data_IF_250499072165
#
_entry.id   IF_250499072165
#
_cell.length_a   1.000
_cell.length_b   1.000
_cell.length_c   1.000
_cell.angle_alpha   90.00
_cell.angle_beta   90.00
_cell.angle_gamma   90.00
#
_symmetry.space_group_name_H-M   'P 1'
#
loop_
_entity.id
_entity.type
_entity.pdbx_description
1 polymer ?
#
# COMPACT_ATOMS: atom_id res chain seq x y z
N UNK A 1 34.61 48.48 -45.12
CA UNK A 1 34.91 46.99 -44.97
C UNK A 1 33.78 46.41 -44.48
N UNK A 2 33.41 45.12 -44.95
CA UNK A 2 32.01 44.68 -44.23
C UNK A 2 32.49 43.87 -43.36
N UNK A 3 32.35 43.63 -42.42
CA UNK A 3 32.35 42.43 -41.48
C UNK A 3 31.31 41.49 -40.97
N UNK A 4 31.58 40.72 -41.68
CA UNK A 4 30.56 39.10 -41.59
C UNK A 4 30.73 38.42 -40.53
N UNK A 5 30.04 38.74 -39.07
CA UNK A 5 30.14 38.12 -38.02
C UNK A 5 28.81 37.30 -37.45
N UNK A 6 27.71 37.17 -38.21
CA UNK A 6 26.71 36.51 -37.32
C UNK A 6 26.00 35.33 -38.04
N UNK A 7 26.81 34.22 -38.58
CA UNK A 7 26.79 33.07 -39.12
C UNK A 7 27.24 31.63 -38.20
N UNK A 8 28.02 31.96 -37.30
CA UNK A 8 28.33 30.56 -36.39
C UNK A 8 27.75 30.39 -35.42
N UNK A 9 26.69 31.18 -34.76
CA UNK A 9 25.83 30.79 -33.78
C UNK A 9 24.77 30.11 -34.32
N UNK A 10 24.07 30.05 -35.47
CA UNK A 10 22.99 29.33 -35.74
C UNK A 10 23.44 27.41 -36.30
N UNK A 11 24.65 27.56 -36.52
CA UNK A 11 25.12 26.16 -36.95
C UNK A 11 25.09 24.97 -35.98
N UNK A 12 25.18 25.13 -34.34
CA UNK A 12 25.92 24.45 -33.05
C UNK A 12 24.15 24.05 -32.80
N UNK A 13 23.20 25.20 -32.45
CA UNK A 13 21.79 24.86 -32.05
C UNK A 13 21.24 23.45 -32.89
N UNK A 14 21.72 23.87 -34.02
CA UNK A 14 20.95 22.75 -34.86
C UNK A 14 21.24 20.96 -34.57
N UNK A 15 22.56 20.63 -34.42
CA UNK A 15 23.22 19.34 -34.08
C UNK A 15 22.14 19.00 -32.70
N UNK A 16 21.83 19.43 -31.94
CA UNK A 16 21.49 19.21 -30.74
C UNK A 16 19.85 19.07 -30.62
N UNK A 17 18.98 19.44 -31.35
CA UNK A 17 17.88 19.73 -31.34
C UNK A 17 17.56 18.41 -32.42
N UNK A 18 18.26 18.06 -33.45
CA UNK A 18 17.92 16.84 -34.05
C UNK A 18 18.20 15.44 -33.58
N UNK A 19 19.58 15.83 -32.84
CA UNK A 19 19.83 14.37 -31.79
C UNK A 19 18.50 14.07 -30.80
N UNK A 20 18.07 15.29 -30.16
CA UNK A 20 16.67 14.95 -29.23
C UNK A 20 15.33 14.60 -29.94
N UNK A 21 14.87 15.14 -31.39
CA UNK A 21 13.94 14.69 -32.16
C UNK A 21 14.40 13.35 -32.65
N UNK A 22 15.74 12.72 -32.38
CA UNK A 22 15.56 11.32 -33.18
C UNK A 22 15.22 10.40 -32.26
N UNK A 23 15.49 11.05 -30.58
CA UNK A 23 15.44 10.13 -29.50
C UNK A 23 13.79 10.39 -29.31
N UNK A 24 13.38 11.04 -29.40
CA UNK A 24 12.21 11.31 -29.32
C UNK A 24 11.42 10.05 -30.39
N UNK A 25 11.28 10.42 -31.63
CA UNK A 25 11.00 9.37 -32.74
C UNK A 25 11.20 8.00 -32.16
N UNK A 26 12.24 7.50 -31.88
CA UNK A 26 12.47 5.79 -31.76
C UNK A 26 11.88 5.70 -30.54
N UNK A 27 11.51 6.57 -29.10
CA UNK A 27 10.44 6.23 -28.12
C UNK A 27 9.33 6.31 -28.64
N UNK A 28 8.62 7.44 -29.82
CA UNK A 28 7.40 7.01 -30.13
C UNK A 28 7.05 5.53 -31.02
N UNK A 29 8.40 5.30 -31.38
CA UNK A 29 7.75 3.84 -32.15
C UNK A 29 8.26 2.87 -31.50
N UNK A 30 8.71 2.85 -30.14
CA UNK A 30 8.64 2.01 -29.59
C UNK A 30 7.55 1.46 -28.35
N UNK A 31 7.07 2.87 -28.34
CA UNK A 31 5.72 3.09 -27.44
C UNK A 31 4.36 2.09 -28.64
N UNK A 32 4.56 3.14 -29.55
CA UNK A 32 3.81 2.74 -30.47
C UNK A 32 3.59 0.57 -30.82
N UNK A 33 5.03 0.17 -30.99
CA UNK A 33 5.31 -0.70 -31.47
C UNK A 33 4.62 -1.51 -30.10
N UNK A 34 4.76 -1.39 -29.29
CA UNK A 34 4.12 -1.65 -27.99
C UNK A 34 2.82 -2.10 -27.79
N UNK A 35 2.01 -1.03 -27.95
CA UNK A 35 0.42 -0.29 -28.24
C UNK A 35 -0.05 -1.97 -29.36
N UNK A 36 0.68 -1.83 -30.37
CA UNK A 36 0.16 -2.73 -31.38
C UNK A 36 0.24 -4.10 -30.90
N UNK A 37 1.04 -4.56 -30.00
CA UNK A 37 1.21 -5.82 -29.58
C UNK A 37 -0.06 -6.14 -28.62
N UNK A 38 0.09 -5.19 -27.55
CA UNK A 38 -1.32 -5.92 -27.02
C UNK A 38 -2.23 -5.71 -27.27
N UNK A 39 -2.76 -5.30 -28.54
CA UNK A 39 -3.76 -5.51 -29.24
C UNK A 39 -4.18 -6.78 -29.84
N UNK A 40 -3.05 -7.25 -30.63
CA UNK A 40 -2.67 -8.28 -31.36
C UNK A 40 -2.42 -10.11 -30.00
N UNK A 41 -2.12 -9.64 -29.10
CA UNK A 41 -2.43 -10.34 -28.33
C UNK A 41 -2.90 -11.01 -27.49
N UNK A 42 -4.72 -10.70 -27.13
CA UNK A 42 -5.69 -10.93 -26.86
C UNK A 42 -5.74 -12.09 -27.70
N UNK A 43 -6.42 -13.18 -26.75
CA UNK A 43 -6.94 -14.77 -27.46
C UNK A 43 -8.38 -14.31 -27.68
N UNK A 44 -9.17 -14.38 -29.07
CA UNK A 44 -10.21 -13.93 -29.63
C UNK A 44 -11.21 -15.49 -28.73
N UNK A 45 -11.85 -14.70 -27.79
CA UNK A 45 -13.08 -15.59 -26.75
C UNK A 45 -13.98 -16.02 -27.63
N UNK A 46 -13.55 -17.26 -28.23
CA UNK A 46 -14.95 -17.81 -29.08
C UNK A 46 -16.03 -17.99 -27.74
N UNK A 47 -17.42 -17.81 -28.37
CA UNK A 47 -18.29 -18.07 -27.85
C UNK A 47 -19.11 -19.82 -28.08
N UNK A 48 -18.92 -20.51 -27.20
CA UNK A 48 -19.24 -21.69 -27.68
C UNK A 48 -20.81 -22.24 -26.39
N UNK A 49 -21.50 -22.54 -26.47
CA UNK A 49 -22.99 -22.77 -25.97
C UNK A 49 -22.99 -23.77 -25.39
N UNK A 50 -23.61 -23.73 -24.11
CA UNK A 50 -23.96 -25.02 -23.14
C UNK A 50 -25.05 -26.13 -23.98
N UNK A 51 -24.41 -27.50 -24.26
CA UNK A 51 -25.89 -27.88 -22.86
C UNK A 51 -25.76 -28.94 -22.13
N UNK A 52 -25.51 -28.99 -20.89
CA UNK A 52 -26.61 -29.75 -20.02
C UNK A 52 -26.22 -31.05 -19.67
N UNK A 53 -26.45 -31.49 -18.22
CA UNK A 53 -26.41 -32.73 -17.22
C UNK A 53 -25.29 -33.88 -17.18
N UNK A 54 -24.71 -33.65 -15.99
CA UNK A 54 -25.10 -34.67 -15.08
C UNK A 54 -24.20 -34.09 -13.29
N UNK A 55 -25.37 -34.88 -12.85
CA UNK A 55 -25.22 -34.42 -11.19
C UNK A 55 -24.24 -35.84 -10.45
N UNK A 56 -23.51 -35.41 -9.79
CA UNK A 56 -23.58 -36.01 -8.33
C UNK A 56 -23.19 -34.96 -7.03
N UNK A 57 -24.06 -35.67 -6.37
CA UNK A 57 -23.77 -35.36 -4.82
C UNK A 57 -22.89 -33.94 -4.47
N UNK A 58 -23.88 -32.96 -3.79
CA UNK A 58 -23.50 -32.42 -3.08
C UNK A 58 -23.23 -33.07 -1.44
N UNK A 59 -21.72 -32.77 -1.45
CA UNK A 59 -21.76 -33.44 0.67
C UNK A 59 -21.34 -32.41 0.90
N UNK A 60 -22.37 -31.40 1.18
CA UNK A 60 -22.05 -30.00 2.01
C UNK A 60 -21.47 -30.54 3.31
N UNK A 61 -20.00 -30.60 3.24
CA UNK A 61 -19.42 -30.19 4.62
C UNK A 61 -19.42 -28.59 4.87
N UNK A 62 -19.85 -28.72 5.89
CA UNK A 62 -20.12 -27.63 7.01
C UNK A 62 -18.97 -26.75 6.91
N UNK A 63 -18.33 -25.74 6.14
CA UNK A 63 -17.54 -24.48 6.06
C UNK A 63 -17.93 -23.36 7.63
N UNK A 64 -18.47 -23.99 8.98
CA UNK A 64 -17.87 -23.04 9.67
C UNK A 64 -16.96 -22.44 9.87
N UNK A 65 -16.31 -21.88 8.66
CA UNK A 65 -15.44 -21.24 8.99
C UNK A 65 -15.96 -19.94 9.48
N UNK A 66 -16.23 -19.82 10.77
CA UNK A 66 -16.68 -18.56 12.14
C UNK A 66 -16.19 -17.25 10.80
N UNK A 67 -17.38 -16.53 10.02
CA UNK A 67 -17.06 -15.58 9.54
C UNK A 67 -17.34 -14.43 11.16
N UNK A 68 -15.46 -14.72 11.49
CA UNK A 68 -15.80 -13.70 12.45
C UNK A 68 -15.56 -11.90 12.07
N UNK A 69 -17.00 -11.86 12.40
CA UNK A 69 -17.53 -10.37 12.30
C UNK A 69 -16.99 -9.50 12.80
N UNK A 70 -16.19 -8.60 12.63
CA UNK A 70 -15.51 -6.93 13.62
C UNK A 70 -16.62 -7.01 14.38
N UNK A 71 -16.63 -7.97 15.74
CA UNK A 71 -17.57 -7.26 16.52
C UNK A 71 -16.67 -7.22 17.86
N UNK A 72 -16.47 -5.88 18.38
CA UNK A 72 -15.34 -5.81 19.47
C UNK A 72 -15.84 -6.03 21.33
N UNK A 73 -16.94 -5.96 20.92
CA UNK A 73 -17.90 -6.40 22.08
C UNK A 73 -17.52 -7.77 22.77
N UNK A 74 -16.40 -8.49 21.72
CA UNK A 74 -16.50 -9.86 22.37
C UNK A 74 -14.91 -10.02 23.10
N UNK A 75 -14.03 -8.76 22.68
CA UNK A 75 -12.47 -8.86 23.39
C UNK A 75 -12.52 -8.09 23.87
N UNK A 76 -11.66 -8.16 25.29
CA UNK A 76 -11.29 -8.11 26.17
C UNK A 76 -9.99 -7.59 26.32
N UNK A 77 -9.67 -5.96 25.49
CA UNK A 77 -8.10 -5.96 25.36
C UNK A 77 -8.27 -4.57 26.84
N UNK A 78 -7.45 -4.39 27.27
CA UNK A 78 -7.20 -3.72 28.48
C UNK A 78 -6.40 -2.25 27.66
N UNK A 79 -7.86 -2.04 27.23
CA UNK A 79 -7.88 -0.33 25.93
C UNK A 79 -7.27 0.66 27.79
N UNK A 80 -6.49 1.05 28.08
CA UNK A 80 -5.86 2.12 29.27
C UNK A 80 -7.08 3.23 29.10
N UNK A 81 -7.51 3.63 29.60
CA UNK A 81 -8.89 4.79 29.36
C UNK A 81 -7.53 5.70 29.92
N UNK A 82 -7.60 7.11 29.17
CA UNK A 82 -6.72 8.14 29.18
C UNK A 82 -5.39 7.86 28.76
N UNK A 83 -4.95 7.15 27.86
CA UNK A 83 -3.87 7.20 27.33
C UNK A 83 -4.26 8.39 26.08
N UNK A 84 -2.62 9.00 26.84
CA UNK A 84 -2.48 9.80 25.71
C UNK A 84 -1.71 9.21 24.45
N UNK A 85 -2.60 8.94 22.89
CA UNK A 85 -2.36 7.60 21.61
C UNK A 85 -1.56 8.88 21.26
N UNK A 86 -0.47 8.92 21.78
CA UNK A 86 1.06 8.94 21.00
C UNK A 86 1.36 8.66 19.71
N UNK A 87 0.68 8.74 18.91
CA UNK A 87 1.13 8.19 17.53
C UNK A 87 2.31 9.06 17.25
N UNK A 88 3.48 9.06 17.75
CA UNK A 88 4.39 10.31 17.58
C UNK A 88 5.00 10.96 19.75
N UNK A 89 4.13 9.70 20.35
CA UNK A 89 4.36 10.15 21.87
C UNK A 89 5.22 8.95 22.50
N UNK A 90 5.71 9.13 23.67
CA UNK A 90 6.33 8.70 24.35
C UNK A 90 5.79 7.27 25.34
N UNK A 91 4.15 7.25 24.92
CA UNK A 91 3.84 5.99 25.64
C UNK A 91 3.38 4.68 24.81
N UNK A 92 3.60 3.42 25.40
CA UNK A 92 3.53 2.48 24.72
C UNK A 92 1.53 2.00 24.84
N UNK A 93 0.90 1.78 23.64
CA UNK A 93 -0.44 1.44 24.02
C UNK A 93 -1.07 0.56 23.19
N UNK A 94 -1.99 -0.09 23.16
CA UNK A 94 -2.78 -1.33 22.38
C UNK A 94 -4.18 -0.74 22.28
N UNK A 95 -4.81 -1.37 20.95
CA UNK A 95 -5.66 -1.04 20.30
C UNK A 95 -6.15 -1.94 19.45
N UNK A 96 -7.72 -1.81 19.52
CA UNK A 96 -7.92 -2.95 18.02
C UNK A 96 -8.56 -1.80 16.96
N UNK A 97 -8.53 -2.81 15.97
CA UNK A 97 -8.95 -2.09 14.74
C UNK A 97 -10.05 -3.32 13.86
N UNK A 98 -10.71 -2.95 13.01
CA UNK A 98 -11.19 -4.22 11.94
C UNK A 98 -10.47 -3.59 10.78
N UNK A 99 -10.17 -4.59 10.07
CA UNK A 99 -9.38 -3.77 8.63
C UNK A 99 -9.00 -4.71 7.68
N UNK A 100 -8.23 -4.58 6.73
CA UNK A 100 -7.16 -5.51 5.91
C UNK A 100 -6.21 -4.83 5.11
N UNK A 101 -5.14 -5.49 4.67
CA UNK A 101 -4.12 -4.72 4.55
C UNK A 101 -4.08 -4.76 2.58
N UNK A 102 -3.41 -3.94 2.79
CA UNK A 102 -3.42 -3.50 0.97
C UNK A 102 -1.58 -3.20 0.91
N UNK A 103 -1.33 -3.18 -0.33
CA UNK A 103 0.00 -3.48 -0.94
C UNK A 103 0.03 -2.09 -1.68
N UNK A 104 0.64 -0.81 -1.75
CA UNK A 104 1.11 -0.07 -2.95
C UNK A 104 2.69 -0.32 -2.96
N UNK A 105 2.73 -0.39 -4.28
CA UNK A 105 4.32 0.32 -4.59
C UNK A 105 4.30 1.55 -5.03
N UNK A 106 5.73 2.11 -4.19
CA UNK A 106 5.82 3.48 -3.67
C UNK A 106 7.03 3.98 -4.66
N UNK A 107 7.03 5.01 -4.55
CA UNK A 107 8.69 5.54 -5.40
C UNK A 107 8.89 6.55 -4.37
N UNK A 108 10.27 5.65 -3.29
CA UNK A 108 10.47 6.70 -2.15
C UNK A 108 11.67 7.62 -2.52
N UNK A 109 11.80 8.60 -2.92
CA UNK A 109 13.08 9.20 -3.64
C UNK A 109 13.35 9.84 -2.05
N UNK A 110 14.60 9.22 -1.34
CA UNK A 110 15.26 10.37 -0.36
C UNK A 110 16.46 11.49 -0.74
N UNK A 111 15.83 12.58 -0.69
CA UNK A 111 17.45 13.49 -0.72
C UNK A 111 18.48 13.23 -1.25
N UNK A 112 19.10 13.47 -2.43
CA UNK A 112 20.13 12.42 -2.50
C UNK A 112 20.63 11.40 -3.19
N UNK A 113 19.58 10.54 -3.24
CA UNK A 113 19.40 9.46 -2.78
C UNK A 113 18.96 8.88 -4.62
N UNK A 114 18.99 7.72 -4.98
CA UNK A 114 18.20 7.01 -6.43
C UNK A 114 17.38 6.29 -5.71
N UNK A 115 15.69 6.64 -6.15
CA UNK A 115 14.83 6.70 -6.11
C UNK A 115 14.53 5.08 -5.89
N UNK A 116 14.33 4.16 -4.68
CA UNK A 116 13.84 2.99 -4.69
C UNK A 116 12.56 2.89 -4.22
N UNK A 117 12.23 1.89 -5.46
CA UNK A 117 10.76 1.17 -5.25
C UNK A 117 10.24 -0.14 -4.51
N UNK A 118 9.30 0.22 -3.22
CA UNK A 118 9.14 -0.66 -2.47
C UNK A 118 7.66 -0.74 -2.67
N UNK A 119 7.55 -2.12 -2.11
CA UNK A 119 5.90 -2.58 -1.79
C UNK A 119 5.85 -2.05 -0.30
N UNK A 120 4.87 -0.82 -0.21
CA UNK A 120 4.60 -0.68 1.14
C UNK A 120 3.13 -0.87 1.52
N UNK A 121 3.11 -1.75 2.74
CA UNK A 121 2.09 -2.27 3.18
C UNK A 121 1.36 -1.41 3.96
N UNK A 122 -0.18 -1.20 3.82
CA UNK A 122 -1.04 -0.57 4.79
C UNK A 122 -2.54 -1.07 5.37
N UNK A 123 -2.42 -1.15 6.23
CA UNK A 123 -3.64 -1.70 6.77
C UNK A 123 -4.65 -0.57 6.84
N UNK A 124 -5.47 -1.01 6.24
CA UNK A 124 -7.07 -0.07 5.67
C UNK A 124 -8.03 -0.35 7.36
N UNK A 125 -8.02 0.42 7.77
CA UNK A 125 -9.20 0.26 9.04
C UNK A 125 -10.15 0.58 8.36
N UNK A 126 -11.65 -0.19 8.69
CA UNK A 126 -12.77 -0.03 8.37
C UNK A 126 -13.39 0.32 9.59
N UNK A 127 -13.31 -0.40 10.89
CA UNK A 127 -13.90 0.06 11.95
C UNK A 127 -13.00 0.20 13.26
N UNK A 128 -13.07 1.11 14.14
CA UNK A 128 -12.52 1.36 15.44
C UNK A 128 -12.88 1.21 16.61
N UNK A 129 -12.21 0.08 17.30
CA UNK A 129 -12.97 0.00 18.56
C UNK A 129 -12.93 1.20 19.47
N UNK A 130 -12.12 2.19 19.22
CA UNK A 130 -12.15 3.45 20.35
C UNK A 130 -12.40 4.46 19.42
N UNK A 131 -12.82 5.84 19.30
CA UNK A 131 -13.10 6.95 18.76
C UNK A 131 -12.24 7.68 19.31
N UNK A 132 -11.38 7.81 20.12
CA UNK A 132 -10.24 8.54 20.36
C UNK A 132 -8.64 7.66 19.84
N UNK A 133 -8.99 6.65 19.61
CA UNK A 133 -7.27 6.42 18.14
C UNK A 133 -7.79 6.70 16.68
N UNK A 134 -9.03 7.01 16.50
CA UNK A 134 -9.42 7.39 15.37
C UNK A 134 -8.84 9.02 15.50
N UNK A 135 -9.61 10.04 16.67
CA UNK A 135 -9.15 11.13 16.67
C UNK A 135 -7.56 11.46 16.74
N UNK A 136 -6.61 10.85 17.43
CA UNK A 136 -5.37 10.73 17.41
C UNK A 136 -5.16 10.66 15.86
N UNK A 137 -5.51 9.59 14.77
CA UNK A 137 -4.85 9.30 13.51
C UNK A 137 -5.15 10.63 12.60
N UNK A 138 -6.13 10.73 13.32
CA UNK A 138 -6.92 12.44 12.38
C UNK A 138 -5.64 13.69 12.67
N UNK A 139 -5.57 13.62 13.78
CA UNK A 139 -4.78 14.74 14.44
C UNK A 139 -3.15 14.56 13.82
N UNK A 140 -2.45 13.43 13.83
CA UNK A 140 -1.47 13.09 13.20
C UNK A 140 -1.22 13.48 11.24
N UNK A 141 -2.12 13.00 10.68
CA UNK A 141 -2.41 13.35 9.46
C UNK A 141 -2.89 14.85 9.32
N UNK A 142 -3.41 15.86 9.93
CA UNK A 142 -3.45 17.00 9.86
C UNK A 142 -2.24 17.81 10.45
N UNK A 143 -1.23 17.22 11.23
CA UNK A 143 0.02 17.97 11.53
C UNK A 143 1.25 17.04 10.41
N UNK A 144 0.88 16.64 9.63
CA UNK A 144 1.43 16.19 8.48
C UNK A 144 2.22 15.17 8.35
N UNK A 145 1.81 14.31 9.16
CA UNK A 145 2.38 12.46 8.84
C UNK A 145 2.10 11.82 7.62
N UNK A 146 3.40 11.35 6.90
CA UNK A 146 3.42 10.94 5.92
C UNK A 146 2.91 9.72 5.60
N UNK A 147 3.43 8.78 6.86
CA UNK A 147 3.09 7.37 7.04
C UNK A 147 1.73 7.15 7.05
N UNK A 148 0.32 7.86 7.65
CA UNK A 148 -0.73 7.94 7.63
C UNK A 148 -1.55 8.46 6.71
N UNK A 149 -2.49 7.90 6.07
CA UNK A 149 -3.09 8.15 4.94
C UNK A 149 -4.88 8.70 5.28
N UNK A 150 -5.60 9.17 5.05
CA UNK A 150 -6.81 9.37 4.29
C UNK A 150 -7.53 9.27 3.39
N UNK A 151 -7.79 8.32 2.93
CA UNK A 151 -8.10 8.11 1.43
C UNK A 151 -9.58 7.79 1.40
N UNK A 152 -11.04 8.76 0.71
CA UNK A 152 -12.37 8.54 0.86
C UNK A 152 -12.74 8.15 2.20
N UNK A 153 -13.32 7.64 2.72
CA UNK A 153 -13.88 7.18 4.15
C UNK A 153 -13.02 6.11 5.03
N UNK A 154 -11.91 5.77 4.55
CA UNK A 154 -10.65 4.99 4.89
C UNK A 154 -10.18 5.28 5.45
N UNK A 155 -9.48 4.82 6.60
CA UNK A 155 -8.03 5.22 6.87
C UNK A 155 -7.32 4.11 6.55
N UNK A 156 -5.46 4.86 6.33
CA UNK A 156 -4.72 3.48 6.06
C UNK A 156 -3.54 3.62 6.65
N UNK A 157 -2.79 2.92 7.55
CA UNK A 157 -2.20 3.07 8.58
C UNK A 157 -0.85 2.24 8.07
N UNK A 158 0.41 2.64 7.75
CA UNK A 158 1.61 2.38 7.20
C UNK A 158 2.04 1.19 8.24
N UNK A 159 2.28 -0.10 7.85
CA UNK A 159 2.42 -0.88 8.46
C UNK A 159 3.79 -1.24 7.64
N UNK A 160 5.15 -0.61 7.68
CA UNK A 160 5.99 -0.82 6.80
C UNK A 160 6.06 -1.54 5.34
N UNK A 161 6.86 -2.21 4.95
CA UNK A 161 6.95 -2.82 3.52
C UNK A 161 6.80 -4.80 3.68
N UNK A 162 6.17 -4.95 3.17
CA UNK A 162 5.92 -6.50 2.54
C UNK A 162 7.59 -6.80 1.37
N UNK A 163 8.38 -7.83 2.43
CA UNK A 163 9.41 -8.45 1.75
C UNK A 163 9.11 -9.69 2.01
N UNK A 164 10.19 -10.96 0.99
CA UNK A 164 10.29 -12.42 1.31
C UNK A 164 8.86 -12.78 2.12
N UNK A 165 7.60 -12.25 1.98
CA UNK A 165 6.89 -12.69 2.77
C UNK A 165 6.61 -12.96 4.22
N UNK A 166 7.43 -11.29 4.72
CA UNK A 166 7.53 -10.63 5.69
C UNK A 166 7.16 -9.19 5.88
N UNK A 167 5.94 -8.80 6.87
CA UNK A 167 5.71 -7.24 6.97
C UNK A 167 6.60 -7.13 7.85
N UNK A 168 7.80 -5.98 7.68
CA UNK A 168 9.10 -5.65 7.71
C UNK A 168 8.70 -3.98 8.09
N UNK A 169 9.62 -3.86 9.30
CA UNK A 169 10.05 -2.52 9.13
C UNK A 169 11.62 -2.07 9.85
N UNK A 170 11.71 -1.03 10.09
CA UNK A 170 13.08 -0.72 10.29
C UNK A 170 13.48 -1.27 11.71
N UNK A 171 12.58 -1.55 12.30
CA UNK A 171 12.82 -2.42 14.04
C UNK A 171 12.83 -4.51 13.69
N UNK A 172 12.16 -4.74 12.81
CA UNK A 172 12.17 -5.77 12.36
C UNK A 172 10.90 -6.45 12.02
N UNK A 173 10.18 -7.49 12.05
CA UNK A 173 9.22 -8.15 11.93
C UNK A 173 8.13 -7.43 12.62
N UNK A 174 7.25 -7.07 12.16
CA UNK A 174 5.71 -6.62 12.41
C UNK A 174 4.74 -7.89 12.78
N UNK A 175 4.42 -9.16 12.49
CA UNK A 175 3.51 -9.49 12.52
C UNK A 175 4.00 -11.39 12.74
N UNK A 176 3.83 -11.74 13.65
CA UNK A 176 3.91 -13.49 13.36
C UNK A 176 3.34 -14.07 11.95
N UNK A 177 3.78 -15.16 11.53
CA UNK A 177 3.41 -15.85 9.76
C UNK A 177 1.67 -16.40 9.89
N UNK A 178 1.67 -16.37 11.47
CA UNK A 178 -0.62 -16.77 11.34
C UNK A 178 -0.79 -15.82 10.79
N UNK A 179 -0.46 -14.36 11.70
CA UNK A 179 -1.36 -12.98 11.83
C UNK A 179 -0.66 -12.92 9.99
N UNK A 180 0.28 -12.47 9.32
CA UNK A 180 0.24 -12.23 7.81
C UNK A 180 -0.60 -12.95 7.42
N UNK A 181 -0.54 -14.76 7.36
CA UNK A 181 -0.89 -14.88 6.68
C UNK A 181 -2.78 -15.06 6.97
N UNK A 182 -3.25 -14.42 7.79
CA UNK A 182 -4.71 -14.19 7.71
C UNK A 182 -4.79 -11.98 7.12
N UNK A 183 -3.96 -11.74 7.33
CA UNK A 183 -3.64 -10.06 6.67
C UNK A 183 -3.83 -10.60 5.79
N UNK A 184 -2.74 -11.04 4.14
CA UNK A 184 -2.83 -11.38 3.59
C UNK A 184 -3.53 -11.68 2.61
N UNK A 185 -4.82 -12.44 3.25
CA UNK A 185 -6.16 -13.17 2.94
C UNK A 185 -6.91 -11.93 2.68
N UNK A 186 -7.12 -11.07 3.84
CA UNK A 186 -7.66 -10.56 3.82
C UNK A 186 -8.59 -9.40 2.60
N UNK A 187 -9.53 -8.65 3.00
CA UNK A 187 -9.76 -7.51 1.94
C UNK A 187 -10.92 -6.67 2.34
N UNK A 188 -11.53 -6.07 1.37
CA UNK A 188 -12.95 -4.79 1.91
C UNK A 188 -14.16 -5.60 2.48
N UNK A 189 -14.34 -6.92 1.65
CA UNK A 189 -15.49 -7.69 1.87
C UNK A 189 -15.14 -8.31 3.18
N UNK A 190 -13.88 -9.27 3.31
CA UNK A 190 -13.91 -9.59 4.55
C UNK A 190 -12.60 -9.60 5.27
N UNK A 191 -12.47 -8.46 6.30
CA UNK A 191 -11.60 -7.47 7.17
C UNK A 191 -11.54 -8.53 8.14
N UNK A 192 -10.90 -8.27 8.53
CA UNK A 192 -10.13 -9.02 10.16
C UNK A 192 -9.80 -8.52 11.15
N UNK A 193 -10.11 -8.99 12.30
CA UNK A 193 -9.96 -8.34 13.79
C UNK A 193 -8.57 -8.36 14.05
N UNK A 194 -8.05 -6.98 14.45
CA UNK A 194 -6.32 -6.73 14.35
C UNK A 194 -6.19 -6.09 15.98
N UNK A 195 -5.35 -6.87 16.20
CA UNK A 195 -4.53 -5.28 17.47
C UNK A 195 -3.47 -4.79 17.28
N UNK A 196 -3.35 -3.84 17.40
CA UNK A 196 -1.68 -2.21 17.24
C UNK A 196 -1.62 -2.75 18.53
N UNK A 197 -0.33 -2.89 18.38
CA UNK A 197 0.57 -2.41 19.38
C UNK A 197 1.78 -1.12 18.93
N UNK A 198 1.51 -0.38 20.03
CA UNK A 198 2.66 0.54 19.56
C UNK A 198 3.34 0.93 20.66
N UNK A 199 4.15 1.30 20.03
CA UNK A 199 6.12 1.23 21.17
C UNK A 199 6.60 2.73 20.65
N UNK A 200 7.09 3.40 21.29
CA UNK A 200 7.92 4.65 20.97
C UNK A 200 8.19 4.93 19.81
N UNK A 201 8.11 5.87 18.99
CA UNK A 201 8.78 5.73 17.81
C UNK A 201 8.80 6.84 17.10
N UNK A 202 9.74 7.73 16.49
CA UNK A 202 10.41 8.58 16.07
C UNK A 202 9.27 9.78 14.92
N UNK A 203 8.99 8.32 14.65
CA UNK A 203 7.59 8.76 13.29
C UNK A 203 7.83 9.46 11.82
N UNK A 204 9.22 9.40 11.62
CA UNK A 204 9.53 10.42 11.20
C UNK A 204 11.21 10.18 9.89
N UNK A 205 11.17 10.15 8.23
CA UNK A 205 12.37 9.85 7.77
C UNK A 205 12.69 8.65 7.75
N UNK A 206 11.93 7.27 7.65
CA UNK A 206 12.33 6.34 7.26
C UNK A 206 11.53 5.80 5.97
N UNK A 207 12.27 4.72 5.45
CA UNK A 207 11.65 3.71 4.32
C UNK A 207 10.69 2.96 4.49
N UNK A 208 10.88 2.22 5.26
CA UNK A 208 10.07 1.37 5.83
C UNK A 208 9.19 1.73 7.23
N UNK A 209 9.07 3.08 7.20
CA UNK A 209 8.68 3.45 8.47
C UNK A 209 6.82 3.00 8.93
N UNK A 210 6.63 2.18 10.23
CA UNK A 210 5.81 1.96 10.50
C UNK A 210 5.51 2.95 12.14
N UNK A 211 3.85 3.15 12.03
CA UNK A 211 3.52 3.60 13.58
C UNK A 211 3.07 2.61 14.65
N UNK A 212 2.92 1.19 13.96
CA UNK A 212 2.63 -0.19 14.98
C UNK A 212 3.71 -0.67 15.07
N UNK A 213 3.86 -1.12 16.40
CA UNK A 213 5.23 -1.78 16.31
C UNK A 213 5.21 -3.44 16.41
N UNK A 214 3.96 -3.97 16.52
CA UNK A 214 3.45 -5.23 16.12
C UNK A 214 2.01 -5.07 15.53
N UNK A 215 1.56 -5.92 15.24
CA UNK A 215 0.08 -6.58 14.46
C UNK A 215 -0.19 -8.01 14.56
N UNK A 216 -1.17 -8.02 15.49
CA UNK A 216 -1.41 -9.84 15.48
C UNK A 216 -2.79 -9.41 15.08
N UNK A 217 -3.38 -11.05 14.06
CA UNK A 217 -4.79 -11.06 14.21
C UNK A 217 -5.63 -11.95 15.02
N UNK A 218 -6.71 -11.00 15.96
CA UNK A 218 -7.39 -11.98 16.99
C UNK A 218 -8.51 -12.21 16.29
#
# INVERSE_FOLDING_TARGET
>A
MANDGNSAWHQEASGSLKAVLAVFVVILLGALGYLVWLQNAQPTSEQSATPVADKPQQTSQSSEELEQECEFDSVNVNLKPGVTYGLGGQEEFETLVCGYLIQKEENMAFEGEEALIKNRAYLVITKFAESKFKEAIDKQIGEGNSVNKAEGNNYQLGCGCLEDNKLLSDTGELSDQASLAKLLASSSAKPVMVKLVFEVHPGRGCTCCNLVDRLEVI
#
